data_IF_510809261372
#
_entry.id   IF_510809261372
#
_cell.length_a   1.000
_cell.length_b   1.000
_cell.length_c   1.000
_cell.angle_alpha   90.00
_cell.angle_beta   90.00
_cell.angle_gamma   90.00
#
_symmetry.space_group_name_H-M   'P 1'
#
loop_
_entity.id
_entity.type
_entity.pdbx_description
1 polymer ?
#
# COMPACT_ATOMS: atom_id res chain seq x y z
N UNK A 1 -8.90 -2.47 12.74
CA UNK A 1 -7.74 -1.64 12.62
C UNK A 1 -7.32 -0.70 12.02
N UNK A 2 -6.69 0.66 12.59
CA UNK A 2 -6.00 1.54 12.04
C UNK A 2 -4.16 1.54 10.98
N UNK A 3 -3.68 0.75 11.94
CA UNK A 3 -2.33 0.15 11.52
C UNK A 3 -2.84 -1.24 10.26
N UNK A 4 -2.71 -1.60 9.34
CA UNK A 4 -2.18 -2.65 8.54
C UNK A 4 -1.01 -2.67 7.56
N UNK A 5 -0.94 -3.91 7.46
CA UNK A 5 0.49 -4.85 6.43
C UNK A 5 -0.52 -4.96 5.29
N UNK A 6 0.10 -4.77 4.31
CA UNK A 6 -0.11 -4.78 2.69
C UNK A 6 0.77 -5.26 1.85
N UNK A 7 1.10 -6.15 1.17
CA UNK A 7 1.91 -6.68 0.01
C UNK A 7 1.06 -5.50 -1.27
N UNK A 8 2.11 -4.05 -1.78
CA UNK A 8 1.89 -3.26 -2.55
C UNK A 8 2.80 -3.30 -3.69
N UNK A 9 1.71 -3.25 -4.77
CA UNK A 9 2.68 -2.58 -6.21
C UNK A 9 2.05 -1.06 -6.20
N UNK A 10 3.68 -0.29 -6.35
CA UNK A 10 3.40 0.85 -6.92
C UNK A 10 3.61 1.04 -8.28
N UNK A 11 2.42 2.31 -8.72
CA UNK A 11 2.49 2.49 -9.93
C UNK A 11 2.59 3.86 -10.48
N UNK A 12 3.10 4.39 -9.80
CA UNK A 12 3.21 5.71 -10.30
C UNK A 12 4.54 5.89 -10.59
N UNK A 13 5.21 6.86 -11.64
CA UNK A 13 6.26 6.45 -11.91
C UNK A 13 7.46 7.88 -11.07
N UNK A 14 6.66 8.15 -10.38
CA UNK A 14 7.10 9.34 -9.41
C UNK A 14 6.95 8.27 -7.54
N UNK A 15 8.01 8.04 -6.95
CA UNK A 15 8.40 7.84 -5.51
C UNK A 15 6.93 8.40 -4.84
N UNK A 16 7.10 7.19 -3.74
CA UNK A 16 6.00 7.95 -2.85
C UNK A 16 6.45 8.82 -1.64
N UNK A 17 5.90 10.16 -1.69
CA UNK A 17 6.44 11.27 -0.66
C UNK A 17 6.29 10.80 0.73
N UNK A 18 7.81 10.90 1.64
CA UNK A 18 7.81 10.46 2.71
C UNK A 18 6.30 11.53 4.00
N UNK A 19 5.52 10.89 4.42
CA UNK A 19 4.42 11.04 5.15
C UNK A 19 3.69 11.99 4.62
N UNK A 20 3.61 11.83 3.13
CA UNK A 20 2.12 12.01 2.13
C UNK A 20 0.97 11.77 2.36
N UNK A 21 0.06 11.79 2.61
CA UNK A 21 -1.27 11.30 2.98
C UNK A 21 -2.12 10.93 1.06
N UNK A 22 -2.60 9.46 1.37
CA UNK A 22 -3.25 8.95 0.02
C UNK A 22 -4.99 9.24 1.01
N UNK A 23 -5.64 8.84 -0.41
CA UNK A 23 -6.98 8.40 -0.01
C UNK A 23 -6.59 6.92 -0.13
N UNK A 24 -6.99 5.90 0.79
CA UNK A 24 -7.04 4.02 0.39
C UNK A 24 -8.72 4.38 0.42
N UNK A 25 -8.65 3.89 -0.69
CA UNK A 25 -9.92 2.91 -1.07
C UNK A 25 -10.15 1.54 -0.79
N UNK A 26 -10.46 1.14 -0.51
CA UNK A 26 -11.25 -0.27 0.43
C UNK A 26 -12.89 -0.52 0.16
N UNK A 27 -13.19 -0.92 -0.92
CA UNK A 27 -14.74 -1.38 -1.08
C UNK A 27 -15.27 -0.45 -1.13
N UNK A 28 -16.43 -0.30 -0.70
CA UNK A 28 -17.34 0.94 -0.25
C UNK A 28 -16.91 2.19 0.44
N UNK A 29 -15.56 2.01 1.03
CA UNK A 29 -15.32 3.01 1.73
C UNK A 29 -13.61 3.47 1.45
N UNK A 30 -13.59 5.06 1.89
CA UNK A 30 -12.56 5.68 2.07
C UNK A 30 -12.15 6.28 3.45
N UNK A 31 -11.03 6.16 3.22
CA UNK A 31 -9.99 6.94 4.33
C UNK A 31 -8.81 7.65 3.73
N UNK A 32 -8.14 8.56 4.84
CA UNK A 32 -6.82 8.67 4.34
C UNK A 32 -5.84 7.89 4.55
N UNK A 33 -4.91 7.46 4.26
CA UNK A 33 -3.68 6.41 4.81
C UNK A 33 -2.24 7.31 4.19
N UNK A 34 -1.41 6.66 5.46
CA UNK A 34 -0.17 7.29 5.04
C UNK A 34 0.79 5.66 5.03
N UNK A 35 2.06 5.83 4.42
CA UNK A 35 2.85 4.50 4.06
C UNK A 35 4.16 5.05 5.68
N UNK A 36 3.91 4.11 6.84
CA UNK A 36 4.58 4.64 8.31
C UNK A 36 5.63 3.95 7.95
N UNK A 37 6.12 2.83 7.26
CA UNK A 37 6.83 2.25 7.47
C UNK A 37 7.56 0.83 6.11
N UNK A 38 8.15 0.68 5.73
CA UNK A 38 8.20 -0.20 4.00
C UNK A 38 9.35 -1.49 4.92
N UNK A 39 8.52 -2.44 5.14
CA UNK A 39 9.53 -3.60 5.51
C UNK A 39 10.69 -4.36 4.69
N UNK A 40 9.88 -4.39 3.92
CA UNK A 40 10.79 -4.80 2.77
C UNK A 40 10.43 -4.77 1.48
N UNK A 41 11.57 -5.28 0.38
CA UNK A 41 10.83 -5.05 -1.33
C UNK A 41 11.27 -6.75 -1.65
N UNK A 42 10.26 -6.47 -2.54
CA UNK A 42 10.30 -8.40 -2.78
C UNK A 42 11.08 -7.68 -4.65
N UNK A 43 12.12 -8.38 -4.66
CA UNK A 43 12.86 -8.84 -6.08
C UNK A 43 11.81 -9.39 -6.75
N UNK A 44 11.28 -8.90 -8.04
CA UNK A 44 10.84 -10.08 -8.76
C UNK A 44 11.30 -11.25 -9.75
N UNK A 45 12.53 -10.72 -9.82
CA UNK A 45 13.66 -11.90 -10.72
C UNK A 45 13.84 -13.09 -9.55
N UNK A 46 13.92 -12.72 -8.15
CA UNK A 46 14.55 -13.98 -7.45
C UNK A 46 13.24 -13.98 -6.34
N UNK A 47 12.49 -13.65 -6.12
CA UNK A 47 11.55 -13.63 -5.44
C UNK A 47 11.80 -13.38 -3.49
N UNK A 48 13.07 -12.90 -3.61
CA UNK A 48 13.87 -12.33 -2.06
C UNK A 48 13.64 -11.38 -1.56
N UNK A 49 13.35 -11.14 -0.34
CA UNK A 49 13.13 -9.82 0.17
C UNK A 49 14.14 -8.96 0.68
N UNK A 50 14.45 -7.48 0.03
CA UNK A 50 15.13 -6.79 0.19
C UNK A 50 15.07 -6.47 1.37
N UNK A 51 15.51 -6.36 2.84
CA UNK A 51 14.98 -5.14 3.86
C UNK A 51 15.88 -3.95 3.66
N UNK A 52 17.21 -4.24 2.81
CA UNK A 52 17.89 -2.73 3.00
C UNK A 52 17.90 -1.84 2.06
N UNK A 53 16.89 -1.77 1.29
CA UNK A 53 15.69 -1.03 -0.02
C UNK A 53 14.87 -0.66 0.66
N UNK A 54 14.71 0.45 0.88
CA UNK A 54 13.48 1.31 1.64
C UNK A 54 12.71 1.79 0.23
N UNK A 55 13.51 3.00 -0.60
CA UNK A 55 13.18 3.38 -1.63
C UNK A 55 11.98 2.59 -2.48
N UNK A 56 10.90 2.67 -3.15
CA UNK A 56 9.76 2.58 -3.84
C UNK A 56 10.12 3.44 -4.80
N UNK A 57 10.37 2.76 -6.43
CA UNK A 57 10.23 2.95 -7.08
C UNK A 57 8.89 2.41 -7.97
N UNK A 58 8.56 2.95 -9.63
CA UNK A 58 7.58 2.85 -10.64
C UNK A 58 8.02 0.90 -10.19
N UNK A 59 6.67 0.05 -10.33
CA UNK A 59 6.69 -1.53 -10.54
C UNK A 59 6.96 -1.86 -9.25
N UNK A 60 7.78 -1.69 -7.78
CA UNK A 60 7.96 -2.36 -6.84
C UNK A 60 6.95 -2.83 -6.72
N UNK A 61 6.98 -3.76 -5.88
CA UNK A 61 6.66 -5.03 -5.14
C UNK A 61 6.79 -4.54 -3.34
N UNK A 62 6.71 -4.28 -2.61
CA UNK A 62 6.73 -4.08 -1.07
C UNK A 62 5.95 -4.14 -0.24
N UNK A 63 6.25 -4.81 0.52
CA UNK A 63 5.44 -5.16 2.04
C UNK A 63 5.59 -3.55 2.80
N UNK A 64 4.42 -2.80 3.00
CA UNK A 64 4.07 -1.73 4.13
C UNK A 64 3.38 -1.85 5.17
N UNK A 65 3.82 -0.88 6.23
CA UNK A 65 2.60 -0.67 7.19
C UNK A 65 2.42 0.80 6.66
N UNK A 66 0.59 0.32 6.43
CA UNK A 66 -0.07 1.70 6.27
C UNK A 66 -1.03 2.29 7.50
N UNK A 67 -0.98 3.33 7.83
CA UNK A 67 -1.75 4.06 9.10
C UNK A 67 -2.85 4.66 8.52
N UNK A 68 -4.26 4.56 8.61
CA UNK A 68 -5.38 5.07 8.22
C UNK A 68 -5.60 5.99 9.17
N UNK A 69 -6.66 6.78 8.95
CA UNK A 69 -7.18 7.93 9.69
C UNK A 69 -8.68 7.66 11.16
N UNK A 70 -8.89 6.48 10.18
CA UNK A 70 -10.30 5.96 10.37
C UNK A 70 -9.83 4.51 10.74
N UNK A 71 -10.40 3.34 11.72
CA UNK A 71 -10.69 2.59 11.40
C UNK A 71 -11.05 1.19 9.91
N UNK A 72 -10.00 0.44 9.53
CA UNK A 72 -10.71 -0.21 8.26
C UNK A 72 -11.20 -1.44 8.89
N UNK A 73 -11.89 -2.48 8.41
CA UNK A 73 -13.05 -3.26 8.63
C UNK A 73 -12.71 -4.30 6.97
N UNK A 74 -11.60 -5.06 7.57
CA UNK A 74 -10.80 -5.71 6.34
C UNK A 74 -10.74 -7.31 6.21
N UNK A 75 -10.09 -8.06 5.45
CA UNK A 75 -10.02 -9.46 5.66
C UNK A 75 -8.60 -9.58 4.93
N UNK A 76 -7.56 -10.63 5.74
CA UNK A 76 -6.51 -10.44 4.65
C UNK A 76 -7.07 -11.49 2.81
N UNK A 77 -6.33 -10.52 1.89
CA UNK A 77 -6.44 -11.03 0.59
C UNK A 77 -6.64 -12.54 0.52
N UNK A 78 -5.97 -13.37 1.36
CA UNK A 78 -6.17 -14.56 1.16
C UNK A 78 -7.14 -15.31 1.83
N UNK A 79 -7.72 -14.87 2.35
CA UNK A 79 -9.16 -15.09 2.82
C UNK A 79 -10.53 -14.39 2.06
N UNK A 80 -10.20 -13.47 1.61
CA UNK A 80 -11.46 -12.72 1.26
C UNK A 80 -10.80 -11.65 0.05
N UNK A 81 -10.74 -11.42 -0.84
CA UNK A 81 -10.04 -10.73 -2.21
C UNK A 81 -10.86 -9.49 -2.07
N UNK A 82 -12.18 -9.42 -2.05
CA UNK A 82 -12.90 -8.44 -2.23
C UNK A 82 -12.62 -7.18 -0.80
N UNK A 83 -12.84 -7.74 -0.04
CA UNK A 83 -12.57 -6.78 1.39
C UNK A 83 -10.66 -7.19 1.74
N UNK A 84 -9.79 -7.98 1.46
CA UNK A 84 -8.64 -7.71 1.01
C UNK A 84 -8.11 -6.74 0.31
N UNK A 85 -8.34 -6.49 -0.77
CA UNK A 85 -8.00 -5.47 -1.74
C UNK A 85 -7.97 -4.36 -1.29
N UNK A 86 -7.16 -2.91 -1.61
CA UNK A 86 -6.57 -2.11 -1.36
C UNK A 86 -6.12 -1.09 -2.83
N UNK A 87 -6.64 0.36 -2.77
CA UNK A 87 -5.55 0.85 -4.01
C UNK A 87 -5.71 2.01 -3.17
N UNK A 88 -3.78 3.05 -3.66
CA UNK A 88 -4.20 4.55 -3.02
C UNK A 88 -4.38 4.92 -3.85
N UNK A 89 -4.91 6.02 -3.79
CA UNK A 89 -5.02 7.22 -4.87
C UNK A 89 -4.20 8.70 -4.34
N UNK A 90 -3.46 9.26 -4.95
CA UNK A 90 -2.76 10.80 -4.55
C UNK A 90 -3.93 11.86 -4.28
N UNK A 91 -3.65 12.66 -3.35
CA UNK A 91 -5.25 13.51 -2.97
C UNK A 91 -4.68 14.95 -3.84
N UNK A 92 -3.66 15.11 -4.67
CA UNK A 92 -3.51 16.35 -5.17
C UNK A 92 -3.69 16.17 -6.76
N UNK A 93 -3.55 14.55 -7.17
CA UNK A 93 -3.79 14.50 -8.29
C UNK A 93 -4.88 13.54 -9.00
N UNK A 94 -5.59 12.92 -8.16
CA UNK A 94 -6.39 11.80 -8.05
C UNK A 94 -6.01 10.93 -8.90
N UNK A 95 -4.82 10.11 -8.99
CA UNK A 95 -3.79 8.92 -9.70
C UNK A 95 -3.80 8.26 -8.76
N UNK A 96 -4.34 6.90 -9.36
CA UNK A 96 -4.00 6.12 -8.50
C UNK A 96 -2.33 5.90 -8.59
N UNK A 97 -2.04 6.04 -7.57
CA UNK A 97 -0.28 5.68 -7.01
C UNK A 97 0.27 4.32 -6.73
N UNK A 98 -0.92 3.24 -6.19
CA UNK A 98 -0.49 1.96 -5.71
C UNK A 98 -1.60 0.89 -5.80
N UNK A 99 -1.83 0.08 -5.99
CA UNK A 99 -2.85 -1.22 -5.71
C UNK A 99 -1.95 -2.29 -4.44
N UNK A 100 -2.66 -2.59 -3.62
CA UNK A 100 -2.51 -3.16 -2.70
C UNK A 100 -3.42 -4.86 -2.01
N UNK A 101 -2.55 -5.26 -1.19
CA UNK A 101 -3.42 -6.71 -0.88
C UNK A 101 -3.07 -6.71 0.36
N UNK A 102 -4.03 -6.63 1.46
CA UNK A 102 -3.76 -6.84 3.01
C UNK A 102 -3.84 -8.42 3.19
N UNK A 103 -2.58 -8.31 4.43
CA UNK A 103 -1.87 -9.72 4.66
C UNK A 103 -2.92 -9.84 5.90
#
# INVERSE_FOLDING_TARGET
>A
SQDIEVMLCWLNPKPPVPRAKYYVQHTSNEARAMIKEVLYKVDINTLHRNEEDKEIAMNDITRVKLRTTNPLFFDSYRRNRNTGSIILVDESTNETVAAGMII
#
